data_IF_572763283455
#
_entry.id   IF_572763283455
#
_cell.length_a   1.000
_cell.length_b   1.000
_cell.length_c   1.000
_cell.angle_alpha   90.00
_cell.angle_beta   90.00
_cell.angle_gamma   90.00
#
_symmetry.space_group_name_H-M   'P 1'
#
loop_
_entity.id
_entity.type
_entity.pdbx_description
1 polymer ?
#
# COMPACT_ATOMS: atom_id res chain seq x y z
N UNK A 1 -20.62 -14.34 9.49
CA UNK A 1 -21.13 -14.33 7.89
C UNK A 1 -20.36 -12.68 7.48
N UNK A 2 -20.57 -11.67 8.94
CA UNK A 2 -20.42 -10.00 8.33
C UNK A 2 -19.25 -10.29 7.96
N UNK A 3 -18.14 -10.56 8.30
CA UNK A 3 -17.00 -10.76 7.54
C UNK A 3 -16.69 -10.98 6.35
N UNK A 4 -17.34 -12.36 6.48
CA UNK A 4 -17.19 -12.69 4.70
C UNK A 4 -17.83 -11.63 3.89
N UNK A 5 -18.99 -10.78 3.88
CA UNK A 5 -19.42 -9.53 2.99
C UNK A 5 -18.39 -8.60 3.29
N UNK A 6 -17.95 -8.23 4.30
CA UNK A 6 -16.85 -6.94 3.98
C UNK A 6 -15.83 -7.62 3.06
N UNK A 7 -15.05 -8.68 3.48
CA UNK A 7 -14.15 -8.84 2.55
C UNK A 7 -14.13 -9.17 1.20
N UNK A 8 -15.69 -9.81 0.73
CA UNK A 8 -16.22 -9.29 -0.40
C UNK A 8 -16.71 -8.39 -0.87
N UNK A 9 -17.24 -7.50 -0.50
CA UNK A 9 -17.02 -5.96 -0.98
C UNK A 9 -15.99 -4.83 -1.48
N UNK A 10 -15.38 -5.43 -0.27
CA UNK A 10 -13.50 -4.87 -0.45
C UNK A 10 -12.89 -5.94 -1.72
N UNK A 11 -12.86 -7.26 -2.07
CA UNK A 11 -12.63 -7.79 -3.20
C UNK A 11 -13.36 -6.82 -4.63
N UNK A 12 -14.89 -6.30 -4.38
CA UNK A 12 -15.39 -5.56 -5.62
C UNK A 12 -14.83 -4.43 -5.63
N UNK A 13 -14.64 -3.51 -4.50
CA UNK A 13 -13.92 -2.47 -5.11
C UNK A 13 -12.76 -2.18 -5.56
N UNK A 14 -11.57 -3.48 -5.10
CA UNK A 14 -10.15 -3.59 -5.54
C UNK A 14 -10.29 -4.09 -7.56
N UNK A 15 -11.18 -4.35 -7.60
CA UNK A 15 -11.40 -5.26 -9.04
C UNK A 15 -11.74 -4.15 -9.87
N UNK A 16 -13.04 -3.36 -9.00
CA UNK A 16 -13.70 -1.87 -9.50
C UNK A 16 -12.66 -1.14 -9.91
N UNK A 17 -11.41 -0.65 -8.97
CA UNK A 17 -10.29 0.17 -9.07
C UNK A 17 -9.12 -0.52 -10.03
N UNK A 18 -9.09 -1.72 -10.02
CA UNK A 18 -8.51 -1.74 -11.28
C UNK A 18 -8.88 -1.59 -12.61
N UNK A 19 -10.46 -2.21 -13.03
CA UNK A 19 -10.86 -1.98 -14.33
C UNK A 19 -11.24 -0.38 -15.17
N UNK A 20 -11.19 0.99 -13.75
CA UNK A 20 -11.00 1.95 -13.99
C UNK A 20 -9.87 2.53 -14.20
N UNK A 21 -9.04 2.11 -13.51
CA UNK A 21 -7.67 2.26 -13.67
C UNK A 21 -7.37 2.30 -15.28
N UNK A 22 -7.24 0.75 -15.50
CA UNK A 22 -6.84 0.31 -17.10
C UNK A 22 -7.85 1.39 -18.25
N UNK A 23 -9.07 1.20 -17.87
CA UNK A 23 -9.80 2.06 -18.45
C UNK A 23 -9.43 3.68 -19.02
N UNK A 24 -8.79 4.40 -17.56
CA UNK A 24 -8.83 5.78 -17.70
C UNK A 24 -7.40 6.18 -18.17
N UNK A 25 -6.47 4.90 -18.20
CA UNK A 25 -4.67 5.35 -18.49
C UNK A 25 -4.83 5.32 -19.97
N UNK A 26 -6.08 4.45 -21.05
CA UNK A 26 -5.71 4.89 -21.90
C UNK A 26 -6.20 6.68 -22.17
N UNK A 27 -7.09 7.34 -21.54
CA UNK A 27 -7.37 8.74 -21.96
C UNK A 27 -6.10 9.68 -21.01
N UNK A 28 -5.65 9.28 -20.43
CA UNK A 28 -4.73 10.11 -19.34
C UNK A 28 -2.91 9.65 -20.51
N UNK A 29 -2.34 11.20 -19.96
CA UNK A 29 -0.57 11.01 -19.96
C UNK A 29 0.06 10.39 -19.80
N UNK A 30 -0.38 10.18 -17.95
CA UNK A 30 0.41 9.62 -17.24
C UNK A 30 -0.60 7.85 -16.62
N UNK A 31 0.05 6.83 -16.30
CA UNK A 31 -1.23 5.67 -15.81
C UNK A 31 -1.92 5.76 -15.09
N UNK A 32 -3.34 5.46 -14.84
CA UNK A 32 -3.95 6.00 -13.15
C UNK A 32 -3.57 4.24 -12.43
N UNK A 33 -2.82 4.98 -11.25
CA UNK A 33 -2.84 3.95 -10.31
C UNK A 33 -3.84 3.67 -9.70
N UNK A 34 -4.53 2.26 -9.40
CA UNK A 34 -5.24 1.78 -8.72
C UNK A 34 -5.13 2.25 -7.07
N UNK A 35 -3.78 1.85 -6.76
CA UNK A 35 -3.54 2.58 -5.22
C UNK A 35 -3.95 3.99 -4.84
N UNK A 36 -4.19 4.84 -6.06
CA UNK A 36 -4.67 6.09 -6.15
C UNK A 36 -6.13 5.90 -5.63
N UNK A 37 -6.97 5.20 -6.36
CA UNK A 37 -8.09 4.82 -6.40
C UNK A 37 -8.79 4.61 -5.08
N UNK A 38 -7.75 3.39 -4.89
CA UNK A 38 -8.36 2.97 -3.53
C UNK A 38 -8.22 3.79 -2.21
N UNK A 39 -7.44 5.11 -2.15
CA UNK A 39 -7.11 5.73 -1.23
C UNK A 39 -8.14 6.42 -0.33
N UNK A 40 -9.31 6.61 -0.99
CA UNK A 40 -10.54 7.22 0.06
C UNK A 40 -10.92 6.04 0.61
N UNK A 41 -11.32 4.74 -0.15
CA UNK A 41 -12.24 3.60 0.53
C UNK A 41 -10.88 2.93 2.10
N UNK A 42 -9.88 2.80 1.91
CA UNK A 42 -8.86 2.76 2.97
C UNK A 42 -9.04 3.48 4.34
N UNK A 43 -8.77 2.67 5.11
CA UNK A 43 -8.75 3.28 6.83
C UNK A 43 -7.54 4.38 6.80
N UNK A 44 -8.17 5.80 6.98
CA UNK A 44 -6.77 6.53 6.98
C UNK A 44 -6.04 5.92 8.53
N UNK A 45 -4.64 6.08 8.53
CA UNK A 45 -3.72 5.73 9.53
C UNK A 45 -3.50 6.73 10.40
N UNK A 46 -3.89 6.74 11.78
CA UNK A 46 -3.37 7.25 12.76
C UNK A 46 -2.05 8.22 12.66
N UNK A 47 -2.15 8.73 13.76
CA UNK A 47 -0.36 9.45 13.60
C UNK A 47 0.78 8.44 13.90
N UNK A 48 -0.20 8.11 14.81
CA UNK A 48 0.63 6.94 15.88
C UNK A 48 0.93 5.78 15.14
N UNK A 49 0.25 5.08 13.71
CA UNK A 49 0.26 4.18 13.03
C UNK A 49 1.61 4.70 12.06
N UNK A 50 1.09 6.39 12.20
CA UNK A 50 2.57 6.76 10.75
C UNK A 50 4.04 6.23 11.36
N UNK A 51 3.85 7.02 12.91
CA UNK A 51 5.29 6.92 13.59
C UNK A 51 5.61 5.72 13.34
N UNK A 52 4.55 4.23 13.92
CA UNK A 52 5.10 3.30 14.18
C UNK A 52 5.88 2.46 12.98
N UNK A 53 5.09 2.81 11.83
CA UNK A 53 5.88 2.41 10.54
C UNK A 53 6.84 2.99 10.02
N UNK A 54 6.70 4.29 10.32
CA UNK A 54 8.10 4.68 10.56
C UNK A 54 9.77 4.65 10.85
N UNK A 55 9.28 4.03 12.39
CA UNK A 55 9.84 3.52 13.23
C UNK A 55 10.74 2.19 13.11
N UNK A 56 9.61 1.42 12.71
CA UNK A 56 10.02 0.09 12.26
C UNK A 56 10.74 -0.31 11.34
N UNK A 57 10.41 0.75 9.74
CA UNK A 57 11.37 0.74 8.88
C UNK A 57 12.72 1.47 8.91
N UNK A 58 13.11 2.00 10.19
CA UNK A 58 14.48 2.49 10.31
C UNK A 58 15.17 1.05 10.81
N UNK A 59 14.77 0.51 12.04
CA UNK A 59 15.20 -0.42 12.50
C UNK A 59 15.27 -1.64 11.44
N UNK A 60 14.36 -2.04 10.94
CA UNK A 60 14.68 -3.16 9.33
C UNK A 60 15.80 -2.63 8.91
N UNK A 61 15.88 -1.49 8.42
CA UNK A 61 17.11 -0.39 7.67
C UNK A 61 18.31 -0.66 8.55
N UNK A 62 18.29 -0.09 9.67
CA UNK A 62 19.28 -0.32 10.62
C UNK A 62 20.29 -1.86 10.67
N UNK A 63 19.39 -2.85 10.88
CA UNK A 63 19.27 -4.03 10.96
C UNK A 63 20.31 -4.61 10.01
N UNK A 64 19.76 -4.22 8.90
CA UNK A 64 20.40 -4.62 7.39
C UNK A 64 21.47 -3.81 7.04
N UNK A 65 21.96 -2.72 7.10
CA UNK A 65 23.11 -1.97 7.33
C UNK A 65 24.15 -2.38 8.45
N UNK A 66 23.75 -3.23 9.72
CA UNK A 66 24.78 -3.68 10.88
C UNK A 66 25.13 -4.91 10.16
N UNK A 67 24.48 -5.84 9.09
CA UNK A 67 24.76 -6.94 8.77
C UNK A 67 25.52 -7.01 7.56
N UNK A 68 25.56 -5.64 6.80
CA UNK A 68 26.52 -5.32 5.23
C UNK A 68 27.68 -4.60 5.89
N UNK A 69 28.60 -4.61 6.90
CA UNK A 69 29.57 -3.92 7.36
C UNK A 69 30.55 -4.73 7.85
N UNK A 70 30.43 -6.46 7.60
CA UNK A 70 30.85 -7.27 8.80
C UNK A 70 31.77 -8.20 7.92
N UNK A 71 32.14 -7.75 5.76
CA UNK A 71 32.74 -8.63 4.81
C UNK A 71 33.58 -7.41 4.23
N UNK A 72 34.63 -6.77 4.80
CA UNK A 72 35.90 -6.19 3.75
C UNK A 72 37.10 -6.22 4.78
N UNK A 73 37.70 -7.80 4.46
CA UNK A 73 38.97 -7.66 5.07
C UNK A 73 39.81 -7.62 3.57
#
# INVERSE_FOLDING_TARGET
>A
MAECRVKAEERKKWATAYWVACLMSVHTRKPVRTEKLMKPFLPKKTSSEIVAERDAFFEEFRRKGADGNGNHR
#
